data_IF_604032325772
#
_entry.id   IF_604032325772
#
_cell.length_a   1.000
_cell.length_b   1.000
_cell.length_c   1.000
_cell.angle_alpha   90.00
_cell.angle_beta   90.00
_cell.angle_gamma   90.00
#
_symmetry.space_group_name_H-M   'P 1'
#
loop_
_entity.id
_entity.type
_entity.pdbx_description
1 polymer ?
#
# COMPACT_ATOMS: atom_id res chain seq x y z
N UNK A 1 39.85 51.34 -33.83
CA UNK A 1 38.63 50.26 -34.73
C UNK A 1 37.69 51.09 -33.60
N UNK A 2 36.75 51.71 -34.10
CA UNK A 2 35.80 52.68 -33.84
C UNK A 2 34.09 50.87 -33.60
N UNK A 3 33.42 52.56 -32.35
CA UNK A 3 32.28 50.87 -31.56
C UNK A 3 31.40 51.02 -33.18
N UNK A 4 30.33 50.93 -32.62
CA UNK A 4 28.93 50.77 -32.64
C UNK A 4 27.82 50.11 -31.84
N UNK A 5 27.84 51.49 -31.45
CA UNK A 5 26.39 51.79 -30.63
C UNK A 5 25.23 51.58 -30.95
N UNK A 6 24.08 51.34 -30.39
CA UNK A 6 22.63 51.82 -30.65
C UNK A 6 21.95 51.36 -29.58
N UNK A 7 21.70 52.77 -28.74
CA UNK A 7 20.43 52.79 -27.89
C UNK A 7 19.43 53.55 -28.38
N UNK A 8 17.70 53.51 -28.00
CA UNK A 8 17.07 54.16 -27.41
C UNK A 8 15.92 54.11 -27.82
N UNK A 9 14.49 54.09 -27.81
CA UNK A 9 14.56 55.09 -26.92
C UNK A 9 13.04 55.05 -26.03
N UNK A 10 12.53 55.63 -25.23
CA UNK A 10 11.60 55.79 -24.08
C UNK A 10 10.04 56.20 -25.05
N UNK A 11 9.17 55.64 -24.42
CA UNK A 11 7.85 56.15 -23.86
C UNK A 11 7.31 57.71 -24.56
N UNK A 12 6.13 57.91 -24.44
CA UNK A 12 4.53 57.50 -23.55
C UNK A 12 3.19 57.92 -24.33
N UNK A 13 1.93 58.18 -23.81
CA UNK A 13 0.67 58.72 -23.95
C UNK A 13 -0.63 58.02 -24.89
N UNK A 14 -1.55 57.83 -24.59
CA UNK A 14 -2.27 58.42 -23.26
C UNK A 14 -3.81 58.07 -23.92
N UNK A 15 -5.47 58.85 -22.93
CA UNK A 15 -6.59 59.13 -23.39
C UNK A 15 -7.22 58.38 -23.51
N UNK A 16 -8.42 58.06 -23.03
CA UNK A 16 -9.74 58.60 -22.76
C UNK A 16 -10.76 57.00 -23.21
N UNK A 17 -11.46 57.32 -22.80
CA UNK A 17 -13.54 56.92 -22.74
C UNK A 17 -13.83 57.23 -24.57
N UNK A 18 -15.28 56.47 -24.73
CA UNK A 18 -16.44 57.27 -23.91
C UNK A 18 -17.39 56.24 -23.53
N UNK A 19 -18.13 56.61 -22.49
CA UNK A 19 -19.58 56.33 -22.31
C UNK A 19 -20.59 56.60 -23.45
N UNK A 20 -21.54 55.65 -23.11
CA UNK A 20 -22.86 55.71 -23.33
C UNK A 20 -23.36 54.33 -23.72
N UNK A 21 -24.87 54.22 -23.37
CA UNK A 21 -25.95 54.51 -22.18
C UNK A 21 -27.07 53.49 -23.33
N UNK A 22 -27.79 52.66 -22.08
CA UNK A 22 -29.16 52.28 -21.70
C UNK A 22 -29.52 51.47 -20.85
N UNK A 23 -30.24 51.85 -19.76
CA UNK A 23 -31.33 51.80 -19.33
C UNK A 23 -32.42 50.96 -19.03
N UNK A 24 -32.35 50.84 -17.88
CA UNK A 24 -34.14 50.37 -17.04
C UNK A 24 -33.66 51.09 -15.54
N UNK A 25 -33.99 51.90 -15.17
CA UNK A 25 -35.50 52.69 -14.80
C UNK A 25 -35.98 51.71 -13.19
N UNK A 26 -35.65 52.21 -11.78
CA UNK A 26 -35.98 53.09 -11.04
C UNK A 26 -37.57 52.64 -10.47
N UNK A 27 -37.21 53.28 -9.24
CA UNK A 27 -38.30 52.88 -8.12
C UNK A 27 -40.03 53.99 -8.14
N UNK A 28 -40.36 53.64 -7.70
CA UNK A 28 -41.35 54.84 -6.74
C UNK A 28 -42.11 53.80 -5.91
N UNK A 29 -42.32 54.09 -4.48
CA UNK A 29 -43.22 54.41 -3.63
C UNK A 29 -44.24 54.46 -3.23
N UNK A 30 -44.50 54.07 -1.54
CA UNK A 30 -45.78 54.34 -0.55
C UNK A 30 -46.84 54.13 -0.79
N UNK A 31 -47.61 53.07 0.45
CA UNK A 31 -48.52 53.36 0.99
C UNK A 31 -49.81 52.64 1.31
N UNK A 32 -50.20 52.02 2.38
CA UNK A 32 -51.33 51.68 3.19
C UNK A 32 -52.38 50.66 2.90
N UNK A 33 -52.57 49.51 3.96
CA UNK A 33 -53.66 49.52 4.72
C UNK A 33 -54.00 48.30 4.88
N UNK A 34 -54.05 48.02 6.46
CA UNK A 34 -55.37 47.67 7.25
C UNK A 34 -55.42 45.89 6.93
N UNK A 35 -55.41 45.14 7.60
CA UNK A 35 -55.74 43.64 8.19
C UNK A 35 -55.26 43.03 9.33
N UNK A 36 -56.06 43.71 10.42
CA UNK A 36 -56.95 43.06 11.24
C UNK A 36 -56.37 41.57 12.49
N UNK A 37 -56.90 41.59 13.62
CA UNK A 37 -56.54 40.58 14.56
C UNK A 37 -56.85 39.35 14.44
N UNK A 38 -56.55 38.00 14.32
CA UNK A 38 -57.02 36.59 13.81
C UNK A 38 -56.29 35.96 14.60
N UNK A 39 -56.20 35.50 15.85
CA UNK A 39 -56.57 34.60 16.87
C UNK A 39 -55.21 33.35 16.40
N UNK A 40 -54.64 33.59 17.60
CA UNK A 40 -53.61 32.37 18.26
C UNK A 40 -54.43 31.18 17.87
N UNK A 41 -53.25 30.52 17.28
CA UNK A 41 -53.26 28.31 17.25
C UNK A 41 -51.84 28.00 17.31
N UNK A 42 -51.54 27.83 18.75
CA UNK A 42 -50.29 26.80 19.23
C UNK A 42 -49.88 25.92 18.31
N UNK A 43 -48.41 25.85 18.09
CA UNK A 43 -47.70 24.73 17.75
C UNK A 43 -47.65 23.65 18.66
N UNK A 44 -48.08 22.39 18.13
CA UNK A 44 -47.95 21.26 18.27
C UNK A 44 -46.30 20.81 18.72
N UNK A 45 -46.26 19.99 20.08
CA UNK A 45 -45.27 19.78 20.99
C UNK A 45 -44.54 19.12 19.71
N UNK A 46 -42.70 19.62 19.66
CA UNK A 46 -41.69 18.92 19.39
C UNK A 46 -41.60 17.51 19.50
N UNK A 47 -41.42 16.76 18.49
CA UNK A 47 -41.31 15.50 18.60
C UNK A 47 -39.81 15.44 18.91
N UNK A 48 -39.36 15.02 20.39
CA UNK A 48 -38.27 15.03 20.70
C UNK A 48 -37.62 13.97 19.93
N UNK A 49 -36.73 14.20 18.51
CA UNK A 49 -35.94 13.25 17.76
C UNK A 49 -34.76 12.54 18.62
N UNK A 50 -35.55 11.76 19.59
CA UNK A 50 -34.37 10.91 20.28
C UNK A 50 -33.87 9.89 19.29
N UNK A 51 -32.40 10.51 18.61
CA UNK A 51 -31.29 9.86 18.35
C UNK A 51 -31.67 8.30 18.50
N UNK A 52 -31.70 7.04 17.34
CA UNK A 52 -31.73 5.49 17.85
C UNK A 52 -30.05 5.45 18.40
N UNK A 53 -30.04 4.35 19.13
CA UNK A 53 -28.99 3.78 20.38
C UNK A 53 -28.18 3.63 18.96
N UNK A 54 -26.63 4.43 18.89
CA UNK A 54 -25.84 3.95 18.31
C UNK A 54 -25.34 2.47 18.03
N UNK A 55 -25.12 1.73 17.30
CA UNK A 55 -24.86 0.52 17.29
C UNK A 55 -23.56 0.52 18.25
N UNK A 56 -22.98 -0.64 18.20
CA UNK A 56 -21.53 -1.36 19.10
C UNK A 56 -20.52 -0.71 18.15
N UNK A 57 -20.68 -1.46 16.94
CA UNK A 57 -19.32 -0.37 16.22
C UNK A 57 -19.42 0.90 16.06
N UNK A 58 -20.59 1.95 15.87
CA UNK A 58 -20.09 3.57 15.75
C UNK A 58 -20.05 3.88 17.11
N UNK A 59 -20.12 3.16 18.21
CA UNK A 59 -19.62 3.78 19.76
C UNK A 59 -18.23 3.34 19.71
N UNK A 60 -17.75 2.11 19.75
CA UNK A 60 -16.45 1.72 19.49
C UNK A 60 -15.39 3.05 18.51
N UNK A 61 -16.38 3.20 17.59
CA UNK A 61 -15.52 4.21 16.32
C UNK A 61 -15.52 5.30 17.02
N UNK A 62 -16.19 6.26 17.71
CA UNK A 62 -16.23 6.87 18.52
C UNK A 62 -15.03 7.66 19.65
N UNK A 63 -15.54 5.93 20.52
CA UNK A 63 -14.29 5.82 21.40
C UNK A 63 -13.32 5.93 21.28
N UNK A 64 -12.96 5.68 19.88
CA UNK A 64 -11.37 5.04 19.47
C UNK A 64 -10.96 6.52 18.50
N UNK A 65 -11.86 7.51 18.31
CA UNK A 65 -11.95 9.16 17.67
C UNK A 65 -11.83 9.92 19.05
N UNK A 66 -12.34 9.66 20.18
CA UNK A 66 -12.52 10.40 21.65
C UNK A 66 -11.22 9.97 22.39
N UNK A 67 -10.31 8.61 22.70
CA UNK A 67 -9.67 8.66 23.40
C UNK A 67 -8.32 8.68 23.13
N UNK A 68 -7.86 9.47 21.99
CA UNK A 68 -7.07 9.51 20.79
C UNK A 68 -5.95 8.59 20.90
N UNK A 69 -6.43 7.01 21.47
CA UNK A 69 -5.50 5.65 20.95
C UNK A 69 -4.80 6.34 19.82
N UNK A 70 -3.53 6.30 20.51
CA UNK A 70 -2.10 6.52 19.47
C UNK A 70 -1.92 5.02 18.65
N UNK A 71 -2.92 5.17 17.75
CA UNK A 71 -2.62 3.91 16.57
C UNK A 71 -3.80 4.50 16.01
N UNK A 72 -2.63 5.59 14.94
CA UNK A 72 -3.23 6.56 13.50
C UNK A 72 -4.45 5.52 13.19
N UNK A 73 -5.53 6.24 13.94
CA UNK A 73 -6.52 5.93 12.87
C UNK A 73 -6.52 6.92 11.81
N UNK A 74 -5.85 6.42 10.78
CA UNK A 74 -5.87 7.27 9.53
C UNK A 74 -7.31 7.38 9.26
N UNK A 75 -7.30 8.68 8.71
CA UNK A 75 -8.78 8.96 8.18
C UNK A 75 -9.12 8.15 6.90
N UNK A 76 -10.11 7.40 7.14
CA UNK A 76 -10.99 5.78 6.39
C UNK A 76 -11.37 6.82 5.17
N UNK A 77 -11.09 8.33 4.86
CA UNK A 77 -11.28 8.64 3.79
C UNK A 77 -10.35 8.64 2.56
N UNK A 78 -9.17 8.58 2.90
CA UNK A 78 -7.60 8.61 2.09
C UNK A 78 -8.30 7.41 1.62
N UNK A 79 -7.66 7.79 -0.29
CA UNK A 79 -8.15 6.72 -1.58
C UNK A 79 -6.58 5.67 -0.99
N UNK A 80 -6.73 4.36 -1.37
CA UNK A 80 -6.01 3.18 -1.11
C UNK A 80 -5.58 3.00 -2.98
N UNK A 81 -4.64 2.27 -2.68
CA UNK A 81 -4.45 1.49 -4.27
C UNK A 81 -4.44 0.30 -4.03
N UNK A 82 -4.42 -1.04 -4.87
CA UNK A 82 -4.38 -2.44 -5.34
C UNK A 82 -3.02 -2.40 -5.15
N UNK A 83 -2.65 -4.21 -4.44
CA UNK A 83 -1.82 -5.05 -4.85
C UNK A 83 -1.49 -5.30 -5.71
N UNK A 84 -2.36 -5.35 -6.11
CA UNK A 84 -2.27 -5.90 -7.87
C UNK A 84 -3.46 -7.00 -7.87
N UNK A 85 -3.76 -7.91 -6.95
CA UNK A 85 -4.62 -9.25 -6.67
C UNK A 85 -5.73 -8.69 -5.50
N UNK A 86 -6.85 -8.79 -5.91
CA UNK A 86 -8.47 -8.37 -5.23
C UNK A 86 -8.39 -9.61 -4.21
N UNK A 87 -8.03 -10.26 -4.13
CA UNK A 87 -8.49 -11.38 -3.13
C UNK A 87 -7.07 -11.14 -2.18
N UNK A 88 -6.02 -10.14 -2.28
CA UNK A 88 -5.18 -9.98 -1.60
C UNK A 88 -5.67 -8.18 -1.11
N UNK A 89 -5.94 -7.89 -1.85
CA UNK A 89 -6.66 -6.25 -1.34
C UNK A 89 -7.97 -6.48 -0.27
N UNK A 90 -8.54 -7.23 -0.21
CA UNK A 90 -9.94 -7.79 1.04
C UNK A 90 -9.26 -8.22 2.12
N UNK A 91 -8.00 -8.39 2.19
CA UNK A 91 -7.49 -8.83 3.56
C UNK A 91 -6.98 -7.29 4.50
N UNK A 92 -6.80 -6.21 3.82
CA UNK A 92 -6.52 -5.32 3.87
C UNK A 92 -7.72 -3.98 4.35
N UNK A 93 -7.31 -3.38 5.55
CA UNK A 93 -8.17 -2.36 6.36
C UNK A 93 -8.67 -1.42 4.68
N UNK A 94 -9.75 -1.00 4.38
CA UNK A 94 -10.17 -0.47 3.39
C UNK A 94 -10.03 -1.08 1.68
N UNK A 95 -9.79 -2.72 1.75
CA UNK A 95 -9.40 -3.30 0.39
C UNK A 95 -8.28 -2.52 -0.23
N UNK A 96 -7.00 -2.15 0.21
CA UNK A 96 -6.14 -1.51 -0.30
C UNK A 96 -4.69 -0.99 0.06
N UNK A 97 -3.67 -0.77 0.12
CA UNK A 97 -2.38 -0.14 0.67
C UNK A 97 -3.06 1.41 1.18
N UNK A 98 -2.19 1.66 1.66
CA UNK A 98 -2.61 3.57 1.87
C UNK A 98 -1.31 3.81 1.57
N UNK A 99 -1.25 4.98 0.82
CA UNK A 99 -0.50 5.93 0.34
C UNK A 99 0.53 6.76 1.29
N UNK A 100 0.47 6.93 2.44
CA UNK A 100 1.04 7.49 3.49
C UNK A 100 1.55 6.57 4.17
N UNK A 101 2.16 5.13 3.74
CA UNK A 101 2.04 3.99 4.35
C UNK A 101 3.48 3.55 4.06
N UNK A 102 4.30 3.15 5.18
CA UNK A 102 5.85 1.34 4.68
C UNK A 102 5.02 -0.25 4.42
N UNK A 103 5.08 -0.76 3.10
CA UNK A 103 4.59 -2.08 2.95
C UNK A 103 6.17 -2.59 2.21
N UNK A 104 6.18 -3.62 3.39
CA UNK A 104 6.96 -4.95 3.32
C UNK A 104 7.00 -6.12 2.59
N UNK A 105 7.81 -6.32 1.72
CA UNK A 105 7.73 -7.77 0.75
C UNK A 105 8.53 -8.67 1.59
N UNK A 106 8.69 -9.78 2.30
CA UNK A 106 9.89 -10.02 2.93
C UNK A 106 9.94 -11.56 2.12
N UNK A 107 11.04 -11.75 1.38
CA UNK A 107 11.15 -12.73 0.57
C UNK A 107 11.73 -13.86 1.71
N UNK A 108 11.57 -14.98 1.09
CA UNK A 108 11.84 -16.42 1.58
C UNK A 108 13.50 -16.79 1.56
N UNK A 109 13.65 -16.23 -0.14
CA UNK A 109 15.10 -16.52 -0.03
C UNK A 109 15.23 -15.31 -1.04
N UNK A 110 16.25 -15.23 -1.89
CA UNK A 110 16.53 -14.00 -2.89
C UNK A 110 15.78 -13.87 -4.17
N UNK A 111 15.60 -15.21 -5.00
CA UNK A 111 14.65 -15.67 -5.98
C UNK A 111 12.87 -15.63 -6.04
N UNK A 112 12.50 -15.44 -4.80
CA UNK A 112 11.04 -15.59 -4.16
C UNK A 112 10.76 -14.31 -4.64
N UNK A 113 9.38 -14.00 -5.62
CA UNK A 113 8.73 -12.86 -6.47
C UNK A 113 8.35 -11.88 -5.52
N UNK A 114 8.86 -11.65 -4.11
CA UNK A 114 8.47 -10.87 -3.52
C UNK A 114 9.02 -8.73 -4.15
N UNK A 115 9.69 -8.87 -5.01
CA UNK A 115 10.39 -7.80 -5.64
C UNK A 115 8.94 -7.57 -7.08
N UNK A 116 8.61 -8.87 -7.80
CA UNK A 116 7.82 -8.44 -9.01
C UNK A 116 6.05 -8.14 -8.12
N UNK A 117 5.98 -8.52 -6.92
CA UNK A 117 4.50 -8.59 -5.95
C UNK A 117 4.86 -6.49 -5.67
N UNK A 118 5.95 -6.47 -5.55
CA UNK A 118 6.40 -5.09 -5.10
C UNK A 118 6.24 -4.27 -6.31
N UNK A 119 6.62 -4.76 -7.25
CA UNK A 119 6.38 -3.68 -8.78
C UNK A 119 4.95 -3.84 -9.48
N UNK A 120 4.27 -4.91 -9.15
CA UNK A 120 2.65 -4.91 -9.47
C UNK A 120 2.08 -3.78 -8.61
N UNK A 121 2.46 -4.08 -7.33
CA UNK A 121 1.67 -2.98 -6.61
C UNK A 121 1.80 -1.60 -6.52
N UNK A 122 3.30 -1.39 -6.88
CA UNK A 122 3.55 -0.01 -7.71
C UNK A 122 2.93 0.08 -9.15
N UNK A 123 2.90 -0.45 -10.01
CA UNK A 123 2.02 -0.04 -11.23
C UNK A 123 0.46 0.30 -10.92
N UNK A 124 -0.10 -0.32 -9.49
CA UNK A 124 -1.39 -0.18 -9.46
C UNK A 124 -1.48 1.12 -9.00
N UNK A 125 0.08 2.08 -8.53
CA UNK A 125 -0.50 3.06 -7.43
C UNK A 125 -0.34 4.02 -8.86
N UNK A 126 0.63 3.90 -9.77
CA UNK A 126 1.09 4.82 -11.07
C UNK A 126 -0.18 4.93 -12.11
N UNK A 127 -1.30 4.08 -12.10
CA UNK A 127 -2.16 4.04 -12.26
C UNK A 127 -3.45 5.23 -11.60
N UNK A 128 -3.11 4.95 -10.45
CA UNK A 128 -3.82 5.74 -9.55
C UNK A 128 -4.24 7.34 -9.07
N UNK A 129 -2.45 7.57 -9.77
CA UNK A 129 -1.52 9.37 -9.90
C UNK A 129 -0.96 9.03 -11.34
N UNK A 130 -1.71 10.66 -11.55
CA UNK A 130 -1.08 11.11 -12.92
C UNK A 130 0.31 11.84 -12.34
N UNK A 131 0.94 11.33 -13.84
CA UNK A 131 2.13 12.23 -13.91
C UNK A 131 3.35 12.68 -12.67
N UNK A 132 3.36 11.36 -11.94
CA UNK A 132 4.33 11.14 -10.54
C UNK A 132 4.89 9.76 -11.15
N UNK A 133 6.25 9.72 -11.29
CA UNK A 133 7.33 9.05 -11.30
C UNK A 133 7.29 8.00 -9.96
N UNK A 134 8.05 6.29 -10.34
CA UNK A 134 8.16 5.88 -9.15
C UNK A 134 9.70 5.76 -9.21
N UNK A 135 10.67 5.78 -7.98
CA UNK A 135 11.48 6.06 -7.50
C UNK A 135 12.16 4.66 -7.19
N UNK A 136 12.88 4.04 -7.69
CA UNK A 136 13.74 2.87 -7.52
C UNK A 136 15.30 3.21 -6.84
N UNK A 137 15.00 2.54 -5.47
CA UNK A 137 16.87 2.79 -4.83
C UNK A 137 17.31 1.65 -4.75
N UNK A 138 18.70 1.26 -5.85
CA UNK A 138 19.26 0.01 -6.01
C UNK A 138 20.66 0.41 -5.84
N UNK A 139 21.23 -0.17 -4.49
CA UNK A 139 22.23 0.05 -4.09
C UNK A 139 23.32 -1.03 -4.49
N UNK A 140 22.58 -2.18 -4.98
CA UNK A 140 23.17 -3.28 -4.83
C UNK A 140 23.35 -3.56 -6.70
N UNK A 141 22.80 -2.76 -8.11
CA UNK A 141 22.95 -3.11 -9.02
C UNK A 141 21.80 -4.10 -9.50
N UNK A 142 20.86 -4.96 -8.98
CA UNK A 142 20.24 -6.02 -9.08
C UNK A 142 18.63 -5.78 -9.65
N UNK A 143 18.95 -4.42 -9.24
CA UNK A 143 17.30 -4.22 -10.13
C UNK A 143 17.29 -4.31 -11.79
N UNK A 144 16.15 -5.05 -11.84
CA UNK A 144 15.76 -5.51 -13.39
C UNK A 144 14.79 -4.68 -14.02
N UNK A 145 14.92 -3.61 -15.29
CA UNK A 145 13.92 -2.48 -15.32
C UNK A 145 13.03 -3.43 -16.18
N UNK A 146 13.31 -4.36 -17.40
CA UNK A 146 12.38 -5.12 -18.14
C UNK A 146 11.39 -5.67 -17.75
N UNK A 147 11.40 -6.26 -16.42
CA UNK A 147 10.53 -7.13 -15.42
C UNK A 147 9.56 -6.02 -14.53
N UNK A 148 10.16 -4.94 -14.46
CA UNK A 148 9.01 -3.99 -14.18
C UNK A 148 8.56 -3.52 -15.48
N UNK A 149 8.95 -3.34 -16.40
CA UNK A 149 7.78 -2.52 -17.56
C UNK A 149 6.83 -3.88 -17.73
N UNK A 150 7.52 -5.06 -17.82
CA UNK A 150 6.34 -6.06 -18.00
C UNK A 150 5.64 -6.31 -17.10
N UNK A 151 5.92 -5.92 -15.59
CA UNK A 151 4.50 -5.81 -14.29
C UNK A 151 3.69 -4.53 -14.27
N UNK A 152 4.10 -3.81 -15.93
CA UNK A 152 2.98 -2.82 -16.23
C UNK A 152 3.46 -1.22 -15.50
N UNK A 153 5.28 -1.26 -14.98
CA UNK A 153 5.36 0.19 -14.92
C UNK A 153 6.06 0.52 -15.78
N UNK A 154 5.48 1.74 -16.54
CA UNK A 154 5.61 2.72 -17.73
C UNK A 154 7.60 3.20 -17.48
N UNK A 155 8.27 2.79 -18.24
CA UNK A 155 9.94 2.79 -18.89
C UNK A 155 9.59 4.42 -18.46
N UNK A 156 8.96 5.80 -19.22
CA UNK A 156 9.81 6.98 -19.16
C UNK A 156 8.93 7.21 -17.13
N UNK A 157 8.04 6.46 -16.91
CA UNK A 157 7.58 6.91 -15.28
C UNK A 157 8.37 6.38 -14.16
N UNK A 158 10.34 5.62 -14.67
CA UNK A 158 11.08 5.13 -13.55
C UNK A 158 12.18 6.17 -13.58
N UNK A 159 12.46 6.41 -12.06
CA UNK A 159 13.95 7.71 -11.82
C UNK A 159 14.32 6.07 -10.95
N UNK A 160 15.21 5.46 -11.43
CA UNK A 160 16.29 4.69 -10.84
C UNK A 160 17.78 5.99 -10.13
N UNK A 161 17.56 5.51 -8.98
CA UNK A 161 19.01 5.85 -8.02
C UNK A 161 19.88 4.99 -7.46
N UNK A 162 21.10 4.87 -7.44
CA UNK A 162 22.19 4.07 -7.26
C UNK A 162 23.09 4.76 -6.28
N UNK A 163 22.70 4.99 -4.76
CA UNK A 163 23.17 5.26 -4.05
C UNK A 163 24.78 4.48 -3.85
N UNK A 164 26.05 4.86 -3.56
CA UNK A 164 27.26 4.41 -2.94
C UNK A 164 26.93 3.66 -1.64
N UNK A 165 26.28 4.14 -0.83
CA UNK A 165 26.01 2.88 0.70
C UNK A 165 24.51 3.03 0.96
N UNK A 166 24.66 2.63 2.39
CA UNK A 166 23.01 2.13 3.16
C UNK A 166 22.61 3.64 3.74
N UNK A 167 23.63 4.43 3.77
CA UNK A 167 23.69 5.98 4.46
C UNK A 167 22.35 6.80 3.27
N UNK A 168 23.33 6.84 2.48
CA UNK A 168 23.13 7.51 1.03
C UNK A 168 21.67 7.07 0.48
N UNK A 169 20.93 5.79 0.60
CA UNK A 169 20.43 5.21 0.23
C UNK A 169 18.64 5.94 1.07
N UNK A 170 19.46 5.77 2.45
CA UNK A 170 18.19 5.76 3.69
C UNK A 170 17.51 7.46 3.29
N UNK A 171 18.83 8.01 3.41
CA UNK A 171 18.30 9.48 2.63
C UNK A 171 17.51 9.92 1.35
N UNK A 172 18.06 9.07 0.46
CA UNK A 172 17.31 9.54 -0.87
C UNK A 172 16.21 8.64 -0.47
N UNK A 173 15.50 7.77 0.13
CA UNK A 173 14.35 7.07 0.58
C UNK A 173 13.54 8.19 1.57
N UNK A 174 14.32 8.25 2.08
CA UNK A 174 13.39 9.56 2.79
C UNK A 174 13.25 10.82 2.65
N UNK A 175 14.21 11.37 1.67
CA UNK A 175 13.54 12.66 0.51
C UNK A 175 12.48 11.85 -1.07
N UNK A 176 13.13 11.05 -1.12
CA UNK A 176 11.44 10.83 -1.74
C UNK A 176 10.34 11.11 -1.73
N UNK A 177 10.13 10.12 -0.27
CA UNK A 177 8.95 9.64 0.87
C UNK A 177 8.46 11.35 0.62
N UNK A 178 9.42 12.14 1.25
CA UNK A 178 8.92 13.26 2.21
C UNK A 178 8.49 13.92 0.73
N UNK A 179 8.99 14.40 -0.49
CA UNK A 179 8.53 15.19 -1.74
C UNK A 179 7.42 15.94 -1.77
N UNK A 180 6.14 14.09 -1.76
CA UNK A 180 5.12 14.12 -2.26
C UNK A 180 4.49 14.59 -3.94
N UNK A 181 6.25 14.55 -4.28
CA UNK A 181 6.44 14.66 -5.78
C UNK A 181 6.25 13.17 -6.60
N UNK A 182 6.43 12.38 -6.05
CA UNK A 182 6.85 10.77 -6.57
C UNK A 182 5.63 9.90 -6.10
N UNK A 183 5.16 8.52 -6.76
CA UNK A 183 4.04 7.93 -6.64
C UNK A 183 4.45 6.51 -5.72
N UNK A 184 5.60 6.33 -5.37
CA UNK A 184 5.67 5.62 -4.77
C UNK A 184 7.27 5.34 -4.75
N UNK A 185 8.04 5.02 -3.64
CA UNK A 185 9.19 4.70 -3.04
C UNK A 185 9.33 3.30 -3.22
N UNK A 186 10.77 2.66 -4.18
CA UNK A 186 10.52 1.08 -4.18
C UNK A 186 12.25 1.03 -3.90
N UNK A 187 12.59 -0.12 -2.82
CA UNK A 187 13.71 -0.43 -2.79
C UNK A 187 13.90 -1.61 -1.87
N UNK A 188 15.17 -2.16 -2.19
CA UNK A 188 15.93 -3.50 -1.04
C UNK A 188 16.03 -2.92 0.02
N UNK A 189 15.79 -3.05 1.30
CA UNK A 189 16.19 -2.50 2.27
C UNK A 189 17.08 -3.24 3.09
N UNK A 190 18.42 -3.02 3.52
CA UNK A 190 19.57 -3.35 4.47
C UNK A 190 18.72 -4.34 5.47
N UNK A 191 19.48 -5.40 6.14
CA UNK A 191 18.59 -6.57 6.86
C UNK A 191 18.50 -6.18 8.23
N UNK A 192 18.90 -4.71 8.20
CA UNK A 192 19.05 -4.31 9.79
C UNK A 192 18.55 -2.26 9.48
N UNK A 193 17.47 -2.56 9.59
CA UNK A 193 16.89 -1.27 9.86
C UNK A 193 16.39 -0.74 11.04
N UNK A 194 17.47 0.33 11.53
CA UNK A 194 17.04 0.46 13.10
C UNK A 194 16.01 1.48 12.99
N UNK A 195 14.92 1.39 14.87
CA UNK A 195 14.15 1.95 15.01
C UNK A 195 13.87 3.43 14.76
N UNK A 196 15.20 4.00 14.39
CA UNK A 196 15.18 5.77 14.38
C UNK A 196 14.78 5.77 12.89
N UNK A 197 15.55 5.02 12.35
CA UNK A 197 14.89 5.16 10.56
C UNK A 197 14.13 4.66 10.31
N UNK A 198 13.42 3.50 10.88
CA UNK A 198 12.40 2.88 10.57
C UNK A 198 11.13 3.90 10.83
N UNK A 199 11.35 4.47 11.86
CA UNK A 199 10.29 5.64 12.40
C UNK A 199 10.22 6.74 11.86
N UNK A 200 11.46 7.13 11.09
CA UNK A 200 11.64 8.59 10.26
C UNK A 200 11.31 8.34 8.77
N UNK A 201 11.36 7.02 8.02
CA UNK A 201 10.75 6.29 7.16
C UNK A 201 9.39 6.39 6.97
N UNK A 202 8.80 6.02 8.06
CA UNK A 202 7.29 6.19 8.25
C UNK A 202 6.61 7.65 8.41
N UNK A 203 7.25 8.62 8.77
CA UNK A 203 6.95 10.01 9.09
C UNK A 203 7.35 11.00 7.19
N UNK A 204 8.13 10.27 7.05
CA UNK A 204 8.28 11.08 5.46
C UNK A 204 6.85 10.60 4.50
N UNK A 205 6.68 9.15 4.63
CA UNK A 205 5.57 8.93 3.82
C UNK A 205 4.41 9.40 4.06
N UNK A 206 4.87 9.73 5.64
CA UNK A 206 3.08 10.33 6.26
C UNK A 206 3.25 11.80 5.60
N UNK A 207 4.10 12.10 5.52
CA UNK A 207 4.39 13.09 4.86
C UNK A 207 4.05 14.08 3.71
N UNK A 208 4.66 12.80 2.90
CA UNK A 208 4.70 13.30 1.60
C UNK A 208 3.60 12.23 1.00
N UNK A 209 2.67 11.45 1.64
CA UNK A 209 1.55 10.90 1.49
C UNK A 209 2.15 9.83 0.23
N UNK A 210 3.01 8.97 0.49
CA UNK A 210 3.77 8.64 -0.49
C UNK A 210 4.16 7.09 -0.10
N UNK A 211 4.36 5.95 -1.04
CA UNK A 211 3.85 4.77 -0.14
C UNK A 211 5.39 4.36 -0.66
N UNK A 212 6.57 3.78 0.65
CA UNK A 212 7.22 2.93 0.64
C UNK A 212 7.16 1.42 0.37
N UNK A 213 7.35 0.80 -0.68
CA UNK A 213 7.46 -0.41 -0.54
C UNK A 213 8.98 -1.32 -1.22
N UNK A 214 8.95 -1.72 0.25
CA UNK A 214 10.11 -2.46 0.65
C UNK A 214 10.19 -3.68 0.76
N UNK A 215 11.50 -4.48 -0.06
CA UNK A 215 11.84 -5.87 0.04
C UNK A 215 12.84 -5.80 1.09
N UNK A 216 12.58 -7.07 1.65
CA UNK A 216 13.22 -7.14 2.95
C UNK A 216 13.48 -8.91 2.63
N UNK A 217 15.13 -9.17 3.44
CA UNK A 217 15.24 -10.87 3.50
C UNK A 217 14.49 -11.79 4.45
N UNK A 218 14.75 -12.33 4.51
CA UNK A 218 13.83 -13.84 5.28
C UNK A 218 13.87 -13.27 6.84
N UNK A 219 15.23 -12.75 7.20
CA UNK A 219 15.35 -12.42 8.34
C UNK A 219 15.10 -11.46 8.90
N UNK A 220 14.13 -10.61 7.91
CA UNK A 220 13.58 -9.44 8.92
C UNK A 220 12.35 -10.14 9.41
N UNK A 221 11.75 -11.28 8.69
CA UNK A 221 10.55 -11.23 9.28
C UNK A 221 10.21 -11.12 10.60
N UNK A 222 11.09 -11.61 11.72
CA UNK A 222 11.01 -11.89 12.73
C UNK A 222 11.60 -10.39 13.51
N UNK A 223 11.85 -9.38 13.05
CA UNK A 223 12.33 -8.54 13.80
C UNK A 223 11.44 -7.41 13.83
N UNK A 224 11.37 -6.31 14.34
CA UNK A 224 10.49 -5.41 15.00
C UNK A 224 10.39 -4.63 13.23
N UNK A 225 9.00 -3.73 12.84
CA UNK A 225 8.99 -3.45 11.81
C UNK A 225 8.29 -1.99 11.71
N UNK A 226 8.45 -0.84 11.42
CA UNK A 226 7.17 0.54 11.28
C UNK A 226 6.49 0.38 10.02
N UNK A 227 6.50 -1.05 9.04
CA UNK A 227 5.61 -1.50 8.12
C UNK A 227 4.22 -1.36 8.92
N UNK A 228 3.19 -0.32 7.78
CA UNK A 228 1.58 -0.92 7.89
C UNK A 228 1.28 -2.68 7.82
N UNK A 229 1.88 -3.20 6.81
CA UNK A 229 1.22 -3.68 5.90
C UNK A 229 2.86 -4.64 5.67
N UNK A 230 2.97 -5.77 6.10
CA UNK A 230 3.73 -6.56 5.97
C UNK A 230 3.52 -7.99 5.34
N UNK A 231 4.02 -8.38 3.70
CA UNK A 231 3.55 -9.72 3.25
C UNK A 231 5.19 -10.50 3.54
N UNK A 232 4.82 -11.50 3.70
CA UNK A 232 6.12 -12.67 3.12
C UNK A 232 5.64 -13.57 1.73
N UNK A 233 6.12 -13.86 1.20
CA UNK A 233 6.60 -14.32 -0.48
C UNK A 233 7.71 -15.66 0.05
N UNK A 234 6.82 -16.84 -1.01
CA UNK A 234 7.16 -18.07 -1.02
C UNK A 234 7.03 -18.59 -1.82
N UNK A 235 7.82 -19.53 -2.61
CA UNK A 235 8.00 -20.16 -3.61
C UNK A 235 7.10 -20.97 -3.17
N UNK A 236 6.12 -21.61 -4.07
CA UNK A 236 5.20 -22.87 -3.87
C UNK A 236 6.10 -23.84 -4.68
N UNK A 237 7.00 -24.77 -4.45
CA UNK A 237 7.23 -25.94 -4.88
C UNK A 237 6.16 -26.97 -5.67
N UNK A 238 5.61 -26.96 -7.27
CA UNK A 238 4.46 -27.91 -7.04
C UNK A 238 5.36 -29.89 -6.55
N UNK A 239 4.67 -30.33 -5.39
CA UNK A 239 4.69 -31.57 -6.02
C UNK A 239 4.67 -32.28 -7.29
N UNK A 240 5.54 -32.46 -7.97
CA UNK A 240 5.23 -33.50 -9.30
C UNK A 240 4.03 -34.51 -8.81
N UNK A 241 3.07 -34.42 -8.90
CA UNK A 241 2.45 -35.53 -8.75
C UNK A 241 3.01 -36.19 -10.31
N UNK A 242 3.56 -37.57 -9.88
CA UNK A 242 4.14 -38.39 -11.42
C UNK A 242 3.04 -38.81 -12.14
N UNK A 243 2.89 -37.64 -12.94
CA UNK A 243 1.64 -37.98 -14.46
C UNK A 243 2.50 -38.74 -15.44
N UNK A 244 1.99 -40.33 -15.24
CA UNK A 244 2.68 -40.69 -16.44
C UNK A 244 2.23 -40.47 -17.70
N UNK A 245 3.14 -39.57 -18.00
CA UNK A 245 2.53 -38.81 -19.36
C UNK A 245 4.06 -38.97 -20.44
N UNK A 246 3.50 -39.81 -21.44
CA UNK A 246 3.75 -39.89 -23.13
C UNK A 246 4.75 -38.85 -23.29
N UNK A 247 5.76 -39.70 -23.99
CA UNK A 247 7.38 -38.77 -24.36
C UNK A 247 7.41 -37.67 -25.58
N UNK A 248 5.79 -37.23 -25.98
CA UNK A 248 5.68 -36.80 -26.98
C UNK A 248 5.65 -35.18 -26.99
N UNK A 249 5.09 -34.42 -25.92
CA UNK A 249 5.08 -33.10 -26.04
C UNK A 249 6.71 -32.61 -25.15
N UNK A 250 7.50 -32.73 -25.74
CA UNK A 250 8.59 -32.02 -25.16
C UNK A 250 9.11 -30.84 -25.82
N UNK A 251 8.11 -30.00 -26.52
CA UNK A 251 8.16 -28.94 -27.32
C UNK A 251 7.33 -27.50 -26.76
N UNK A 252 6.62 -27.88 -25.29
CA UNK A 252 5.95 -27.07 -25.18
C UNK A 252 5.98 -26.81 -23.70
N UNK A 253 7.17 -26.77 -22.80
CA UNK A 253 7.63 -26.42 -21.43
C UNK A 253 7.06 -25.02 -21.61
N UNK A 254 5.63 -24.44 -21.90
CA UNK A 254 5.18 -23.00 -20.83
C UNK A 254 5.56 -23.32 -19.33
N UNK A 255 6.62 -22.63 -19.23
CA UNK A 255 6.97 -22.50 -17.87
C UNK A 255 5.62 -22.61 -17.08
N UNK A 256 6.36 -23.87 -16.06
CA UNK A 256 4.89 -24.08 -15.34
C UNK A 256 5.28 -22.66 -14.23
N UNK A 257 3.90 -21.41 -14.73
CA UNK A 257 4.20 -20.50 -13.74
C UNK A 257 4.02 -20.86 -12.09
N UNK A 258 5.07 -20.16 -11.56
CA UNK A 258 5.66 -20.53 -10.34
C UNK A 258 4.82 -20.06 -9.29
N UNK A 259 3.98 -21.01 -8.49
CA UNK A 259 3.05 -20.97 -7.61
C UNK A 259 3.85 -20.03 -6.40
N UNK A 260 3.01 -18.98 -6.20
CA UNK A 260 3.56 -17.84 -5.31
C UNK A 260 2.77 -17.74 -4.40
N UNK A 261 3.36 -18.28 -2.71
CA UNK A 261 2.37 -18.33 -1.43
C UNK A 261 2.60 -17.05 -0.65
N UNK A 262 1.90 -16.52 -0.77
CA UNK A 262 1.45 -15.27 0.30
C UNK A 262 1.26 -15.02 1.30
N UNK A 263 1.46 -14.57 2.43
CA UNK A 263 1.01 -14.35 3.91
C UNK A 263 1.15 -13.00 4.41
N UNK A 264 0.07 -12.95 4.66
CA UNK A 264 -0.13 -11.34 5.50
C UNK A 264 0.50 -11.65 6.86
N UNK A 265 1.86 -11.08 6.65
CA UNK A 265 2.64 -11.47 8.72
C UNK A 265 1.79 -10.18 9.66
N UNK A 266 1.59 -9.28 8.82
CA UNK A 266 1.42 -7.93 9.69
C UNK A 266 0.39 -6.94 9.15
N UNK A 267 -0.53 -6.18 9.14
CA UNK A 267 -1.63 -5.50 9.16
C UNK A 267 -2.02 -4.83 10.09
N UNK A 268 -1.47 -2.94 10.17
CA UNK A 268 -2.13 -2.20 11.10
C UNK A 268 -3.83 -2.29 11.14
N UNK A 269 -4.54 -2.04 12.41
CA UNK A 269 -5.68 -2.40 12.03
C UNK A 269 -7.06 -3.50 11.68
N UNK A 270 -6.04 -4.34 11.11
CA UNK A 270 -6.45 -5.78 10.33
C UNK A 270 -6.34 -6.67 10.83
N UNK A 271 -6.21 -8.01 10.54
CA UNK A 271 -6.36 -9.39 10.71
C UNK A 271 -4.65 -10.31 9.87
N UNK A 272 -3.61 -10.45 10.86
CA UNK A 272 -2.76 -11.19 10.29
C UNK A 272 -2.86 -12.77 10.02
N UNK A 273 -1.89 -13.09 9.50
CA UNK A 273 -2.45 -14.67 9.08
C UNK A 273 -3.28 -15.24 8.28
N UNK A 274 -3.46 -14.41 7.00
CA UNK A 274 -3.86 -14.98 6.09
C UNK A 274 -2.96 -15.60 5.04
N UNK A 275 -3.52 -16.37 4.12
CA UNK A 275 -2.79 -17.01 3.12
C UNK A 275 -3.63 -17.01 1.89
N UNK A 276 -2.76 -16.89 0.43
CA UNK A 276 -3.20 -16.69 -0.74
C UNK A 276 -2.07 -17.37 -1.94
N UNK A 277 -2.47 -18.43 -2.42
CA UNK A 277 -1.55 -18.68 -3.29
C UNK A 277 -1.81 -17.56 -4.70
N UNK A 278 -0.70 -17.81 -5.53
CA UNK A 278 -0.78 -16.37 -6.50
C UNK A 278 0.19 -17.14 -7.76
N UNK A 279 -0.38 -16.83 -8.97
CA UNK A 279 0.84 -16.76 -9.99
C UNK A 279 0.66 -15.16 -10.92
N UNK A 280 1.88 -15.04 -11.67
CA UNK A 280 1.49 -14.08 -12.52
C UNK A 280 1.38 -14.98 -13.91
N UNK A 281 0.35 -13.87 -14.70
CA UNK A 281 0.13 -14.78 -16.25
C UNK A 281 1.33 -14.04 -17.13
N UNK A 282 1.39 -14.65 -18.57
CA UNK A 282 2.34 -13.96 -19.11
C UNK A 282 2.29 -12.81 -19.60
N UNK A 283 1.18 -11.97 -19.33
CA UNK A 283 0.78 -10.26 -19.52
C UNK A 283 1.24 -9.60 -18.02
N UNK A 284 1.64 -10.58 -17.05
CA UNK A 284 2.29 -9.73 -15.76
C UNK A 284 1.15 -9.70 -14.92
N UNK A 285 -0.12 -10.23 -14.60
CA UNK A 285 -1.23 -9.84 -14.31
C UNK A 285 -1.33 -10.82 -13.25
N UNK A 286 -1.68 -10.45 -12.20
CA UNK A 286 -1.49 -11.09 -10.64
C UNK A 286 -2.67 -11.78 -10.38
N UNK A 287 -2.96 -13.57 -10.46
CA UNK A 287 -4.07 -14.07 -10.89
C UNK A 287 -3.99 -15.24 -9.19
N UNK A 288 -4.87 -15.29 -8.18
CA UNK A 288 -5.39 -16.36 -7.32
C UNK A 288 -5.36 -17.88 -8.07
N UNK A 289 -4.44 -18.49 -7.20
CA UNK A 289 -4.80 -19.70 -7.64
C UNK A 289 -5.39 -20.60 -6.56
N UNK A 290 -6.69 -21.26 -7.04
CA UNK A 290 -7.22 -21.91 -5.98
C UNK A 290 -6.91 -22.72 -4.75
N UNK A 291 -6.10 -22.62 -3.94
CA UNK A 291 -5.81 -23.75 -3.01
C UNK A 291 -6.22 -25.17 -2.96
N UNK A 292 -5.77 -26.12 -3.51
CA UNK A 292 -5.59 -27.36 -3.08
C UNK A 292 -5.58 -27.98 -1.69
N UNK A 293 -7.50 -28.00 -1.09
CA UNK A 293 -7.40 -28.41 0.13
C UNK A 293 -6.94 -27.20 1.31
N UNK A 294 -7.67 -25.89 2.11
CA UNK A 294 -7.16 -25.53 2.91
C UNK A 294 -7.41 -25.98 4.37
N UNK A 295 -8.31 -27.12 4.47
CA UNK A 295 -8.07 -27.57 5.63
C UNK A 295 -7.09 -28.71 6.30
N UNK A 296 -6.42 -29.31 4.79
CA UNK A 296 -5.34 -30.11 5.53
C UNK A 296 -4.14 -29.70 6.33
N UNK A 297 -4.25 -28.59 5.96
CA UNK A 297 -2.61 -27.57 6.61
C UNK A 297 -3.25 -27.28 8.01
N UNK A 298 -4.44 -26.82 8.15
CA UNK A 298 -5.00 -26.76 9.80
C UNK A 298 -5.02 -27.68 10.70
N UNK A 299 -5.30 -28.71 9.76
CA UNK A 299 -5.64 -30.42 10.38
C UNK A 299 -4.23 -30.86 10.70
N UNK A 300 -3.17 -30.77 9.55
CA UNK A 300 -1.83 -30.87 10.36
C UNK A 300 -1.38 -30.20 11.09
N UNK A 301 -1.20 -28.75 11.13
CA UNK A 301 -0.73 -28.03 11.96
C UNK A 301 -1.76 -28.46 13.66
N UNK A 302 -2.85 -28.04 13.97
CA UNK A 302 -3.68 -29.11 15.33
C UNK A 302 -3.06 -30.24 15.51
N UNK A 303 -2.74 -31.47 14.25
CA UNK A 303 -2.21 -32.67 15.31
C UNK A 303 -0.83 -32.17 15.00
N UNK A 304 0.05 -31.30 14.42
CA UNK A 304 1.31 -31.32 14.84
C UNK A 304 1.45 -30.78 16.63
N UNK A 305 0.71 -29.37 16.74
CA UNK A 305 0.51 -29.14 18.13
C UNK A 305 0.20 -30.04 19.20
N UNK A 306 -0.75 -30.63 19.04
CA UNK A 306 -1.79 -31.96 19.77
C UNK A 306 -0.48 -32.98 20.35
N UNK A 307 0.13 -33.63 18.54
CA UNK A 307 1.05 -34.47 19.42
C UNK A 307 2.66 -33.45 20.46
N UNK A 308 3.12 -32.48 19.78
CA UNK A 308 3.48 -32.03 20.77
C UNK A 308 3.62 -31.53 21.90
N UNK A 309 2.12 -31.18 22.47
CA UNK A 309 1.34 -31.17 23.72
C UNK A 309 1.33 -32.35 24.40
N UNK A 310 1.37 -33.36 23.83
CA UNK A 310 1.20 -34.56 24.85
C UNK A 310 2.44 -35.25 25.47
N UNK A 311 2.66 -35.65 26.58
CA UNK A 311 3.70 -35.88 27.23
C UNK A 311 4.72 -36.90 27.25
N UNK A 312 3.65 -37.84 26.64
CA UNK A 312 4.53 -39.01 25.88
C UNK A 312 5.31 -39.01 24.79
N UNK A 313 5.25 -37.83 24.15
CA UNK A 313 6.17 -37.61 22.58
C UNK A 313 7.41 -36.92 23.33
N UNK A 314 7.00 -35.70 24.41
CA UNK A 314 8.43 -34.95 24.77
C UNK A 314 9.23 -36.08 25.48
N UNK A 315 8.83 -36.93 26.56
CA UNK A 315 9.71 -37.98 26.99
C UNK A 315 10.49 -39.28 26.15
N UNK A 316 10.04 -39.09 24.68
CA UNK A 316 10.49 -40.16 23.72
C UNK A 316 11.57 -39.21 23.05
N UNK A 317 11.28 -38.14 22.78
CA UNK A 317 12.39 -36.87 22.06
C UNK A 317 13.69 -36.80 23.48
N UNK A 318 13.52 -36.64 24.57
CA UNK A 318 14.51 -36.51 25.38
C UNK A 318 15.36 -37.80 25.85
N UNK A 319 14.66 -38.93 25.90
CA UNK A 319 15.56 -39.99 25.81
C UNK A 319 16.12 -40.42 24.69
N UNK A 320 15.94 -39.85 23.27
CA UNK A 320 16.73 -40.03 22.00
C UNK A 320 18.05 -39.05 22.14
N UNK A 321 18.16 -38.12 22.74
CA UNK A 321 18.62 -36.97 23.05
C UNK A 321 20.41 -37.35 23.83
N UNK A 322 20.06 -38.36 25.23
CA UNK A 322 20.58 -38.81 26.05
C UNK A 322 21.13 -40.28 25.43
N UNK A 323 20.65 -40.61 24.18
CA UNK A 323 21.55 -42.22 23.68
C UNK A 323 22.34 -41.70 22.88
N UNK A 324 22.35 -40.61 22.32
CA UNK A 324 22.78 -39.99 20.86
C UNK A 324 24.63 -39.11 21.42
N UNK A 325 24.75 -38.92 22.88
CA UNK A 325 25.55 -38.29 23.89
C UNK A 325 26.55 -39.20 24.49
N UNK A 326 26.08 -40.06 24.49
CA UNK A 326 26.82 -41.43 24.80
C UNK A 326 27.44 -42.43 23.84
N UNK A 327 27.94 -41.68 23.01
CA UNK A 327 28.59 -42.29 21.52
C UNK A 327 29.66 -41.66 21.21
#
# INVERSE_FOLDING_TARGET
MEPRSQSATDAPIGTALPETAAKKATAAANLAKKVSVGKASEPAPAANLLSAPLSQAEVLRSLRAKVGCVSTARNAAEPTFSTGCSAMDVWLPHNGLHPGTLTEWVAAHESAAAESLSLRAAACRLDAVTSRPLVIVDCEGTFYPPAAVALGVPAQRMILLRPRGSDDALWAIDQALRSGAVAAVLARLPMRLDDRDGRRLQLAAETGNTPGLFIRNFQARHLPSFAETQFYVAERKRLQTPERLSPRHRLSSGRDSEVISVTLDRVRGGQAGKQLDVRFDDSGVLHPVPSSDPQRHETAAKRLASQLANPAAAKRVAARRTSRTAS
#
